data_IF_539176045386
#
_entry.id   IF_539176045386
#
_cell.length_a   1.000
_cell.length_b   1.000
_cell.length_c   1.000
_cell.angle_alpha   90.00
_cell.angle_beta   90.00
_cell.angle_gamma   90.00
#
_symmetry.space_group_name_H-M   'P 1'
#
loop_
_entity.id
_entity.type
_entity.pdbx_description
1 polymer ?
#
# COMPACT_ATOMS: atom_id res chain seq x y z
N UNK A 1 -10.03 2.87 8.95
CA UNK A 1 -8.89 4.00 7.84
C UNK A 1 -9.03 3.44 6.84
N UNK A 2 -9.10 4.19 5.57
CA UNK A 2 -8.55 3.49 4.53
C UNK A 2 -7.40 4.21 3.42
N UNK A 3 -6.65 3.45 2.69
CA UNK A 3 -5.28 4.14 1.97
C UNK A 3 -6.01 4.26 0.66
N UNK A 4 -6.09 4.80 -0.47
CA UNK A 4 -5.86 4.39 -1.93
C UNK A 4 -4.65 4.03 -2.25
N UNK A 5 -4.00 2.71 -2.66
CA UNK A 5 -2.74 3.58 -3.52
C UNK A 5 -2.76 2.80 -5.05
N UNK A 6 -1.96 3.54 -5.94
CA UNK A 6 -2.20 3.36 -7.25
C UNK A 6 -0.97 3.42 -7.51
N UNK A 7 -0.68 2.03 -8.65
CA UNK A 7 0.95 1.28 -8.86
C UNK A 7 1.24 2.08 -10.38
N UNK A 8 2.26 2.23 -10.69
CA UNK A 8 2.93 2.87 -11.97
C UNK A 8 1.92 2.05 -12.73
N UNK A 9 1.67 0.56 -12.71
CA UNK A 9 1.09 0.32 -13.85
C UNK A 9 -0.65 0.66 -13.91
N UNK A 10 -0.90 1.56 -13.29
CA UNK A 10 -2.09 1.61 -13.04
C UNK A 10 -3.13 1.20 -12.44
N UNK A 11 -2.87 0.12 -11.69
CA UNK A 11 -3.48 -0.49 -10.81
C UNK A 11 -3.93 0.03 -9.80
N UNK A 12 -5.26 -0.67 -9.08
CA UNK A 12 -5.47 0.58 -7.88
C UNK A 12 -6.12 -0.45 -7.05
N UNK A 13 -5.83 -0.27 -5.68
CA UNK A 13 -5.98 -0.70 -4.76
C UNK A 13 -6.38 0.24 -3.34
N UNK A 14 -7.18 -0.27 -2.61
CA UNK A 14 -7.63 0.22 -1.17
C UNK A 14 -7.08 -0.82 -0.13
N UNK A 15 -6.98 -0.19 0.82
CA UNK A 15 -5.99 -1.41 1.58
C UNK A 15 -5.98 -0.58 3.26
N UNK A 16 -6.39 -1.13 3.96
CA UNK A 16 -6.75 -0.85 5.46
C UNK A 16 -5.44 -0.01 6.02
N UNK A 17 -5.80 0.72 6.82
CA UNK A 17 -4.69 1.54 7.82
C UNK A 17 -5.43 3.15 6.65
N UNK A 18 -4.35 4.17 7.89
CA UNK A 18 -4.05 4.88 7.18
C UNK A 18 -3.04 5.03 6.58
N UNK A 19 -3.06 7.01 5.85
CA UNK A 19 -2.06 6.97 4.96
C UNK A 19 -1.23 6.97 5.09
N UNK A 20 -0.44 7.70 6.60
CA UNK A 20 0.64 7.74 7.19
C UNK A 20 1.54 6.32 7.36
N UNK A 21 0.11 5.18 8.26
CA UNK A 21 1.15 3.99 8.56
C UNK A 21 0.85 3.21 7.33
N UNK A 22 0.53 2.89 6.07
CA UNK A 22 0.49 2.33 5.00
C UNK A 22 1.84 2.91 4.48
N UNK A 23 2.44 4.59 4.05
CA UNK A 23 3.82 4.88 4.20
C UNK A 23 4.69 4.48 4.68
N UNK A 24 4.50 3.96 6.13
CA UNK A 24 5.43 3.62 6.60
C UNK A 24 5.75 1.86 6.35
N UNK A 25 5.04 1.10 5.95
CA UNK A 25 5.02 -0.28 6.15
C UNK A 25 6.01 0.13 4.60
N UNK A 26 5.20 0.64 3.61
CA UNK A 26 5.99 0.89 1.99
C UNK A 26 8.08 1.54 2.11
N UNK A 27 7.63 2.24 3.36
CA UNK A 27 9.11 3.40 3.22
C UNK A 27 10.17 1.61 4.22
N UNK A 28 9.31 0.79 4.79
CA UNK A 28 10.27 -0.07 5.25
C UNK A 28 10.46 -0.75 4.98
N UNK A 29 9.75 -1.30 3.91
CA UNK A 29 9.88 -2.67 2.95
C UNK A 29 11.34 -2.02 1.40
N UNK A 30 11.16 -0.41 1.28
CA UNK A 30 11.77 -0.07 0.49
C UNK A 30 13.37 0.29 0.58
N UNK A 31 13.39 0.22 2.63
CA UNK A 31 15.04 0.19 3.07
C UNK A 31 15.33 -0.78 3.30
N UNK A 32 14.75 -2.08 3.09
CA UNK A 32 14.81 -3.44 3.75
C UNK A 32 16.20 -3.97 2.46
N UNK A 33 16.59 -4.92 2.75
CA UNK A 33 17.80 -5.55 1.95
C UNK A 33 17.11 -6.09 0.52
N UNK A 34 17.52 -7.13 0.49
CA UNK A 34 16.94 -7.60 -1.36
C UNK A 34 15.64 -7.74 -1.29
N UNK A 35 14.66 -7.25 -2.09
CA UNK A 35 13.30 -7.97 -2.55
C UNK A 35 12.52 -8.08 -1.15
N UNK A 36 12.62 -7.23 -0.39
CA UNK A 36 11.12 -6.63 0.04
C UNK A 36 9.92 -6.42 -0.07
N UNK A 37 9.02 -7.20 0.45
CA UNK A 37 7.81 -6.62 -0.51
C UNK A 37 6.88 -6.07 0.74
N UNK A 38 6.41 -5.10 0.14
CA UNK A 38 5.31 -4.32 1.62
C UNK A 38 3.98 -5.12 1.61
N UNK A 39 3.76 -5.49 2.99
CA UNK A 39 2.41 -6.47 3.31
C UNK A 39 1.52 -5.57 3.82
N UNK A 40 0.53 -5.77 3.20
CA UNK A 40 -0.82 -4.85 3.50
C UNK A 40 -1.66 -5.68 3.77
N UNK A 41 -3.28 -5.46 3.88
CA UNK A 41 -4.66 -5.78 3.95
C UNK A 41 -5.63 -5.20 3.08
N UNK A 42 -5.67 -5.84 1.82
CA UNK A 42 -6.86 -4.78 1.18
C UNK A 42 -8.40 -4.80 1.85
N UNK A 43 -8.89 -3.95 1.62
CA UNK A 43 -9.88 -3.33 2.66
C UNK A 43 -11.35 -4.08 2.27
N UNK A 44 -11.67 -4.37 0.63
CA UNK A 44 -12.34 -4.75 0.32
C UNK A 44 -13.06 -6.55 0.72
N UNK A 45 -11.68 -7.28 0.81
CA UNK A 45 -11.57 -9.04 1.03
C UNK A 45 -11.18 -9.18 1.90
N UNK A 46 -10.29 -8.36 3.08
CA UNK A 46 -9.95 -8.68 3.92
C UNK A 46 -8.38 -9.44 3.60
N UNK A 47 -8.03 -9.82 2.52
CA UNK A 47 -6.86 -10.61 1.74
C UNK A 47 -5.74 -9.92 1.87
N UNK A 48 -4.39 -10.53 2.46
CA UNK A 48 -3.16 -10.06 2.23
C UNK A 48 -2.43 -9.74 0.93
N UNK A 49 -2.33 -8.65 0.44
CA UNK A 49 -1.33 -8.39 -0.63
C UNK A 49 -0.41 -7.96 -0.31
N UNK A 50 0.89 -8.49 -1.28
CA UNK A 50 2.60 -8.12 -1.07
C UNK A 50 2.69 -7.47 -2.53
N UNK A 51 3.21 -5.93 -1.98
CA UNK A 51 3.43 -5.02 -3.29
C UNK A 51 4.74 -4.60 -2.87
N UNK A 52 5.57 -4.31 -4.03
CA UNK A 52 5.97 -4.27 -4.27
C UNK A 52 6.54 -2.67 -4.28
N UNK A 53 7.61 -2.26 -3.03
CA UNK A 53 7.63 -0.98 -2.80
C UNK A 53 7.67 0.17 -3.76
N UNK A 54 8.53 -0.47 -4.72
CA UNK A 54 9.07 0.36 -6.13
C UNK A 54 8.14 0.57 -7.00
N UNK A 55 6.99 -0.22 -7.00
CA UNK A 55 5.78 -0.04 -7.75
C UNK A 55 4.99 1.06 -7.39
N UNK A 56 4.61 1.46 -6.27
CA UNK A 56 3.89 2.13 -5.93
C UNK A 56 3.96 4.04 -6.21
N UNK A 57 2.80 4.60 -7.30
CA UNK A 57 3.18 5.83 -8.06
C UNK A 57 2.64 6.83 -6.67
N UNK A 58 1.42 6.53 -6.12
CA UNK A 58 0.51 7.60 -5.69
C UNK A 58 0.16 6.76 -4.80
N UNK A 59 0.09 7.44 -3.45
CA UNK A 59 -0.59 6.87 -1.98
C UNK A 59 -1.62 8.22 -1.38
N UNK A 60 -2.92 7.87 -1.21
CA UNK A 60 -3.22 8.88 -0.68
C UNK A 60 -4.47 8.25 0.40
N UNK A 61 -5.08 9.25 1.03
CA UNK A 61 -6.12 8.90 1.83
C UNK A 61 -7.83 9.14 1.33
N UNK A 62 -8.20 7.36 1.43
CA UNK A 62 -9.32 7.65 0.42
C UNK A 62 -10.08 8.01 1.37
N UNK A 63 -11.21 8.75 0.61
CA UNK A 63 -12.22 9.06 1.05
C UNK A 63 -13.58 8.15 1.44
N UNK A 64 -13.72 8.12 3.35
CA UNK A 64 -14.46 7.04 3.74
C UNK A 64 -16.16 7.78 3.57
N UNK A 65 -17.08 8.10 2.91
CA UNK A 65 -18.11 8.46 2.78
C UNK A 65 -19.05 7.49 3.09
#
# INVERSE_FOLDING_TARGET
>A
MTTELILVTGDRYCVEGDAKAVERIILDAARGSIMQLAWLVEAETQEQLAVNPEHVAVLRAASSQ
#
